data_IF_452755165096
#
_entry.id   IF_452755165096
#
_cell.length_a   1.000
_cell.length_b   1.000
_cell.length_c   1.000
_cell.angle_alpha   90.00
_cell.angle_beta   90.00
_cell.angle_gamma   90.00
#
_symmetry.space_group_name_H-M   'P 1'
#
loop_
_entity.id
_entity.type
_entity.pdbx_description
1 polymer ?
#
# COMPACT_ATOMS: atom_id res chain seq x y z
N UNK A 1 15.21 1.40 -28.37
CA UNK A 1 14.70 2.10 -27.61
C UNK A 1 15.33 2.01 -26.22
N UNK A 2 15.30 2.72 -25.75
CA UNK A 2 16.83 2.97 -24.05
C UNK A 2 16.23 1.83 -23.34
N UNK A 3 17.03 0.58 -23.25
CA UNK A 3 16.75 -0.20 -22.17
C UNK A 3 15.96 -0.16 -20.51
N UNK A 4 17.10 1.27 -19.89
CA UNK A 4 16.53 2.12 -19.37
C UNK A 4 15.46 2.72 -18.73
N UNK A 5 14.74 2.98 -19.72
CA UNK A 5 13.90 3.66 -20.21
C UNK A 5 12.43 2.97 -20.47
N UNK A 6 12.60 2.21 -21.04
CA UNK A 6 11.69 0.69 -20.71
C UNK A 6 11.26 0.08 -19.24
N UNK A 7 12.33 0.11 -18.93
CA UNK A 7 12.22 -0.59 -17.37
C UNK A 7 11.17 0.10 -16.13
N UNK A 8 12.01 1.72 -16.18
CA UNK A 8 11.11 2.64 -15.47
C UNK A 8 9.91 2.90 -15.90
N UNK A 9 9.64 3.07 -17.01
CA UNK A 9 7.84 2.94 -17.85
C UNK A 9 7.47 2.04 -17.27
N UNK A 10 7.71 0.77 -17.57
CA UNK A 10 7.03 -0.16 -16.61
C UNK A 10 6.56 -0.30 -15.36
N UNK A 11 8.07 0.32 -14.93
CA UNK A 11 7.89 0.46 -13.18
C UNK A 11 6.48 1.44 -12.47
N UNK A 12 6.61 2.87 -13.61
CA UNK A 12 6.08 4.16 -12.81
C UNK A 12 4.09 3.12 -13.47
N UNK A 13 4.32 2.67 -14.59
CA UNK A 13 3.07 1.75 -14.94
C UNK A 13 2.55 0.83 -14.28
N UNK A 14 3.29 0.34 -13.11
CA UNK A 14 2.58 -1.01 -12.36
C UNK A 14 2.62 -0.22 -10.98
N UNK A 15 3.39 1.02 -10.40
CA UNK A 15 3.00 1.88 -9.77
C UNK A 15 1.78 2.03 -9.15
N UNK A 16 1.30 3.16 -10.60
CA UNK A 16 -0.47 3.75 -10.93
C UNK A 16 -1.09 2.60 -11.30
N UNK A 17 -1.30 1.28 -11.43
CA UNK A 17 -2.13 0.40 -11.49
C UNK A 17 -2.81 -0.13 -10.07
N UNK A 18 -1.12 -0.23 -9.23
CA UNK A 18 -1.54 -0.67 -7.96
C UNK A 18 -2.08 0.39 -7.11
N UNK A 19 -1.59 1.71 -7.46
CA UNK A 19 -2.13 2.79 -6.44
C UNK A 19 -4.01 3.08 -6.60
N UNK A 20 -3.78 3.21 -8.00
CA UNK A 20 -5.25 3.14 -8.46
C UNK A 20 -6.37 2.21 -7.82
N UNK A 21 -5.81 0.70 -8.14
CA UNK A 21 -6.36 -1.09 -7.78
C UNK A 21 -7.17 -0.05 -6.06
N UNK A 22 -5.54 -0.08 -4.93
CA UNK A 22 -5.72 0.06 -3.85
C UNK A 22 -6.68 1.34 -3.35
N UNK A 23 -6.63 2.39 -4.31
CA UNK A 23 -7.86 3.56 -3.85
C UNK A 23 -9.21 3.19 -4.28
N UNK A 24 -9.51 2.50 -5.28
CA UNK A 24 -10.76 1.83 -5.87
C UNK A 24 -10.88 0.63 -5.06
N UNK A 25 -10.02 -0.32 -4.01
CA UNK A 25 -10.53 -1.12 -2.96
C UNK A 25 -10.41 -0.79 -2.04
N UNK A 26 -9.81 0.55 -1.22
CA UNK A 26 -10.22 1.09 -0.17
C UNK A 26 -11.89 1.61 -0.49
N UNK A 27 -11.79 2.89 -1.49
CA UNK A 27 -12.74 3.30 -1.83
C UNK A 27 -14.41 2.30 -1.40
N UNK A 28 -14.31 1.58 -2.35
CA UNK A 28 -15.24 0.82 -2.46
C UNK A 28 -15.85 -0.20 -1.31
N UNK A 29 -14.75 -0.33 -0.57
CA UNK A 29 -14.88 -1.18 0.66
C UNK A 29 -15.18 -0.26 2.05
N UNK A 30 -14.50 0.62 2.10
CA UNK A 30 -14.92 1.55 3.09
C UNK A 30 -16.36 2.34 3.07
N UNK A 31 -16.70 2.70 1.61
CA UNK A 31 -17.80 3.05 1.46
C UNK A 31 -18.98 1.95 1.89
N UNK A 32 -18.93 0.38 1.33
CA UNK A 32 -19.84 -0.48 1.59
C UNK A 32 -19.77 -0.73 3.25
N UNK A 33 -18.89 -0.23 4.07
CA UNK A 33 -19.16 -1.03 5.66
C UNK A 33 -19.57 0.17 6.26
N UNK A 34 -19.54 1.58 5.49
CA UNK A 34 -20.40 2.32 5.93
C UNK A 34 -21.94 2.82 5.90
N UNK A 35 -22.05 2.05 5.04
CA UNK A 35 -23.67 2.04 4.55
C UNK A 35 -24.18 0.76 4.96
N UNK A 36 -23.93 0.28 6.00
CA UNK A 36 -24.12 -1.02 5.72
C UNK A 36 -25.66 -0.94 6.94
N UNK A 37 -26.64 -2.01 6.31
CA UNK A 37 -28.04 -1.86 7.29
C UNK A 37 -27.81 -2.08 9.06
N UNK A 38 -28.70 -1.65 9.95
CA UNK A 38 -28.65 -2.11 11.08
C UNK A 38 -28.71 -3.86 11.52
N UNK A 39 -29.21 -4.24 10.80
CA UNK A 39 -29.36 -5.48 10.44
C UNK A 39 -27.68 -6.47 9.96
N UNK A 40 -27.82 -5.63 8.95
CA UNK A 40 -26.45 -6.13 8.30
C UNK A 40 -25.22 -6.00 9.77
N UNK A 41 -25.16 -5.15 10.20
CA UNK A 41 -24.24 -4.48 11.13
C UNK A 41 -24.20 -5.53 12.64
N UNK A 42 -25.19 -5.96 13.52
CA UNK A 42 -25.44 -6.90 13.72
C UNK A 42 -25.50 -8.16 13.31
N UNK A 43 -25.65 -8.50 12.24
CA UNK A 43 -25.26 -10.09 11.73
C UNK A 43 -23.70 -10.25 11.34
N UNK A 44 -22.72 -8.97 10.74
CA UNK A 44 -21.99 -8.53 10.48
C UNK A 44 -20.66 -9.19 11.08
N UNK A 45 -19.61 -9.62 10.90
CA UNK A 45 -18.31 -9.79 11.63
C UNK A 45 -17.64 -8.52 11.32
N UNK A 46 -17.95 -7.96 10.12
CA UNK A 46 -16.80 -6.97 9.96
C UNK A 46 -17.48 -5.47 9.54
N UNK A 47 -17.04 -4.32 10.41
CA UNK A 47 -17.57 -3.38 10.45
C UNK A 47 -16.44 -1.83 9.81
N UNK A 48 -17.36 -1.22 9.73
CA UNK A 48 -16.51 0.39 9.73
C UNK A 48 -16.45 0.71 11.49
N UNK A 49 -14.87 0.86 11.76
CA UNK A 49 -14.91 1.94 12.99
C UNK A 49 -13.50 2.10 13.23
N UNK A 50 -13.37 3.20 13.52
CA UNK A 50 -12.18 4.16 13.55
C UNK A 50 -11.53 3.54 15.35
N UNK A 51 -10.51 2.94 15.17
CA UNK A 51 -9.43 2.21 16.03
C UNK A 51 -8.34 3.18 16.49
N UNK A 52 -8.08 4.98 16.79
CA UNK A 52 -7.33 5.43 16.51
C UNK A 52 -6.76 5.75 18.02
N UNK A 53 -5.67 4.84 18.66
CA UNK A 53 -5.31 5.32 19.59
C UNK A 53 -4.03 5.45 19.47
N UNK A 54 -3.33 5.10 21.08
CA UNK A 54 -1.96 5.88 20.89
C UNK A 54 -0.85 5.29 20.39
N UNK A 55 -0.97 3.60 19.98
CA UNK A 55 -0.25 2.81 19.50
C UNK A 55 0.32 3.09 17.99
N UNK A 56 -1.17 3.11 17.06
CA UNK A 56 -1.38 4.15 15.85
C UNK A 56 -1.18 5.11 15.51
N UNK A 57 -0.94 6.13 16.30
CA UNK A 57 -0.02 6.98 16.21
C UNK A 57 1.04 7.32 16.10
N UNK A 58 1.88 5.99 17.15
CA UNK A 58 3.10 5.92 16.88
C UNK A 58 3.67 5.95 15.46
N UNK A 59 2.86 4.66 15.35
CA UNK A 59 2.78 3.84 13.84
C UNK A 59 2.97 4.85 12.73
N UNK A 60 1.80 5.46 12.86
CA UNK A 60 1.76 6.52 11.78
C UNK A 60 2.72 7.33 11.51
N UNK A 61 3.62 7.86 12.63
CA UNK A 61 4.68 8.86 12.69
C UNK A 61 5.59 8.31 12.43
N UNK A 62 6.12 6.81 12.51
CA UNK A 62 6.84 6.17 12.01
C UNK A 62 6.75 6.29 10.56
N UNK A 63 5.67 5.77 9.87
CA UNK A 63 5.67 5.35 8.72
C UNK A 63 5.32 6.90 7.93
N UNK A 64 5.10 8.07 8.49
CA UNK A 64 5.67 9.27 8.36
C UNK A 64 6.58 9.30 7.83
N UNK A 65 7.56 9.66 9.07
CA UNK A 65 8.80 9.55 9.27
C UNK A 65 9.53 8.60 7.82
N UNK A 66 9.29 7.78 7.59
CA UNK A 66 9.56 6.55 6.39
C UNK A 66 9.50 7.57 5.17
N UNK A 67 8.14 7.89 4.83
CA UNK A 67 7.51 8.51 3.68
C UNK A 67 8.58 9.88 3.17
N UNK A 68 8.58 9.71 4.49
CA UNK A 68 9.43 11.79 4.08
C UNK A 68 11.54 11.45 4.08
N UNK A 69 11.94 10.60 4.39
CA UNK A 69 12.62 10.05 3.56
C UNK A 69 13.58 9.60 2.46
N UNK A 70 11.98 8.68 2.28
CA UNK A 70 12.16 8.12 0.88
C UNK A 70 11.99 9.04 -0.08
N UNK A 71 10.97 10.17 0.31
CA UNK A 71 10.50 11.84 -0.70
C UNK A 71 11.98 12.35 -0.60
N UNK A 72 12.79 12.44 0.28
CA UNK A 72 14.28 12.95 0.39
C UNK A 72 15.36 12.12 -0.20
N UNK A 73 15.12 11.30 -0.07
CA UNK A 73 16.07 10.09 -0.58
C UNK A 73 15.45 9.80 -2.52
N UNK A 74 14.45 10.03 -2.72
CA UNK A 74 14.34 9.95 -3.70
C UNK A 74 14.99 9.76 -5.47
N UNK A 75 15.76 10.42 -5.75
CA UNK A 75 16.68 10.67 -6.60
C UNK A 75 18.08 9.73 -6.27
N UNK A 76 18.21 9.77 -5.35
CA UNK A 76 19.69 8.54 -4.76
C UNK A 76 19.39 7.32 -4.52
N UNK A 77 17.83 6.97 -4.26
CA UNK A 77 17.59 5.56 -4.34
C UNK A 77 16.98 4.85 -5.84
N UNK A 78 17.42 5.78 -6.87
CA UNK A 78 17.61 5.27 -8.19
C UNK A 78 17.90 4.22 -8.41
N UNK A 79 17.50 2.92 -9.12
CA UNK A 79 16.59 2.84 -9.74
C UNK A 79 15.21 2.08 -8.82
N UNK A 80 15.48 1.87 -7.08
CA UNK A 80 14.55 0.93 -6.27
C UNK A 80 14.17 2.18 -6.00
N UNK A 81 13.97 3.19 -5.99
CA UNK A 81 12.85 4.71 -5.47
C UNK A 81 11.24 3.84 -5.61
N UNK A 82 10.77 3.66 -6.77
CA UNK A 82 9.27 3.31 -7.20
C UNK A 82 9.29 2.01 -6.50
N UNK A 83 10.07 0.45 -6.74
CA UNK A 83 9.86 -0.55 -5.67
C UNK A 83 9.42 -0.16 -4.06
N UNK A 84 10.31 0.38 -3.63
CA UNK A 84 10.04 0.65 -1.92
C UNK A 84 9.13 1.72 -1.87
N UNK A 85 9.08 2.80 -3.00
CA UNK A 85 7.56 3.46 -2.56
C UNK A 85 6.02 2.50 -2.75
N UNK A 86 6.22 1.56 -3.70
CA UNK A 86 4.79 0.83 -3.43
C UNK A 86 4.63 -0.18 -2.46
N UNK A 87 5.74 -0.71 -1.73
CA UNK A 87 6.15 -1.39 -0.73
C UNK A 87 5.63 -0.17 0.75
N UNK A 88 5.81 0.92 0.94
CA UNK A 88 5.88 1.66 1.87
C UNK A 88 4.03 2.10 1.45
N UNK A 89 3.62 2.32 0.11
CA UNK A 89 2.54 2.62 0.00
C UNK A 89 1.52 1.31 -0.02
N UNK A 90 1.45 0.16 0.41
CA UNK A 90 1.28 -1.29 0.91
C UNK A 90 1.19 -1.24 2.33
N UNK A 91 2.25 -0.89 2.83
CA UNK A 91 2.07 -0.52 4.51
C UNK A 91 1.04 0.81 4.92
N UNK A 92 1.00 1.62 4.07
CA UNK A 92 -0.43 2.68 4.44
C UNK A 92 -1.35 1.87 3.86
N UNK A 93 -1.12 1.03 3.01
CA UNK A 93 -2.75 0.71 2.60
C UNK A 93 -3.35 -0.48 4.04
N UNK A 94 -2.52 -1.02 3.97
CA UNK A 94 -2.66 -2.12 5.35
C UNK A 94 -3.16 -1.52 6.71
N UNK A 95 -2.18 -0.36 7.10
CA UNK A 95 -2.23 0.62 8.01
C UNK A 95 -4.21 1.02 8.36
N UNK A 96 -4.02 2.08 7.22
CA UNK A 96 -5.61 1.98 7.12
C UNK A 96 -6.76 1.43 7.13
N UNK A 97 -6.82 -0.18 6.68
CA UNK A 97 -7.74 -1.18 7.04
C UNK A 97 -7.84 -1.70 8.69
N UNK A 98 -5.89 -1.59 9.23
CA UNK A 98 -6.70 -1.76 10.65
C UNK A 98 -6.86 -0.67 11.08
N UNK A 99 -6.66 0.55 10.99
CA UNK A 99 -7.39 1.45 12.08
C UNK A 99 -8.88 1.98 11.46
N UNK A 100 -8.85 1.91 10.38
CA UNK A 100 -10.23 2.07 10.10
C UNK A 100 -11.72 0.46 10.11
N UNK A 101 -11.32 -0.55 10.22
CA UNK A 101 -12.14 -1.62 10.55
C UNK A 101 -11.89 -2.70 11.50
N UNK A 102 -13.36 -3.21 11.92
CA UNK A 102 -13.11 -4.40 12.80
C UNK A 102 -13.17 -5.71 11.38
N UNK A 103 -13.19 -7.12 12.53
CA UNK A 103 -13.25 -8.13 11.95
C UNK A 103 -12.15 -8.58 10.62
N UNK A 104 -13.18 -9.48 9.60
CA UNK A 104 -11.87 -10.09 8.41
C UNK A 104 -11.74 -8.77 7.33
N UNK A 105 -12.52 -7.96 7.50
CA UNK A 105 -12.25 -7.10 6.27
C UNK A 105 -10.86 -6.43 6.51
N UNK A 106 -10.04 -6.04 8.01
CA UNK A 106 -8.79 -5.80 8.29
C UNK A 106 -7.81 -6.45 7.28
N UNK A 107 -8.48 -8.03 6.85
CA UNK A 107 -7.03 -8.35 6.31
C UNK A 107 -7.28 -8.06 4.95
N UNK A 108 -7.99 -7.36 4.67
CA UNK A 108 -7.81 -7.13 2.86
C UNK A 108 -6.43 -5.71 2.23
N UNK A 109 -6.59 -5.53 3.81
CA UNK A 109 -5.40 -4.41 4.23
C UNK A 109 -3.93 -5.38 3.69
N UNK A 110 -3.94 -6.29 5.01
CA UNK A 110 -2.55 -7.02 4.57
C UNK A 110 -2.64 -7.94 3.37
N UNK A 111 -3.78 -8.68 2.82
CA UNK A 111 -3.75 -8.96 1.57
C UNK A 111 -3.22 -7.91 0.68
N UNK A 112 -3.14 -6.87 0.45
CA UNK A 112 -2.99 -5.63 -0.65
C UNK A 112 -1.45 -5.17 -0.10
N UNK A 113 -1.02 -5.37 1.26
CA UNK A 113 0.49 -5.33 1.50
C UNK A 113 1.13 -6.70 1.07
N UNK A 114 0.75 -7.53 1.09
CA UNK A 114 1.52 -8.82 0.24
C UNK A 114 1.51 -8.75 -0.94
N UNK A 115 0.82 -7.77 -1.83
CA UNK A 115 0.73 -7.89 -3.21
C UNK A 115 1.91 -6.84 -3.82
N UNK A 116 1.65 -5.69 -2.81
CA UNK A 116 2.83 -4.78 -2.93
C UNK A 116 4.16 -4.77 -2.49
N UNK A 117 4.43 -5.86 -1.06
CA UNK A 117 5.86 -6.20 -1.11
C UNK A 117 5.70 -7.44 -2.42
N UNK A 118 5.49 -8.42 -2.75
CA UNK A 118 6.32 -9.23 -3.92
C UNK A 118 6.15 -8.57 -4.86
N UNK A 119 5.22 -7.65 -5.39
CA UNK A 119 5.69 -6.69 -6.85
C UNK A 119 7.06 -5.63 -6.60
N UNK A 120 7.29 -5.01 -5.68
CA UNK A 120 7.98 -4.04 -4.93
C UNK A 120 9.20 -5.11 -4.97
N UNK A 121 9.51 -6.32 -4.50
CA UNK A 121 10.50 -7.25 -4.25
C UNK A 121 11.18 -7.77 -5.40
N UNK A 122 10.49 -8.43 -6.19
CA UNK A 122 10.39 -8.84 -7.77
C UNK A 122 10.88 -7.12 -8.40
N UNK A 123 10.90 -6.31 -8.58
CA UNK A 123 10.79 -5.20 -9.04
C UNK A 123 12.65 -4.92 -8.66
N UNK A 124 12.84 -5.07 -7.49
CA UNK A 124 14.17 -4.99 -6.97
C UNK A 124 15.26 -5.74 -7.42
N UNK A 125 14.61 -7.06 -7.04
CA UNK A 125 15.60 -8.31 -7.92
C UNK A 125 15.61 -8.00 -9.47
N UNK A 126 14.50 -7.67 -10.26
CA UNK A 126 15.02 -7.24 -11.76
C UNK A 126 16.17 -6.28 -12.10
N UNK A 127 16.01 -5.63 -10.80
CA UNK A 127 17.37 -4.83 -11.44
C UNK A 127 18.44 -4.51 -10.29
N UNK A 128 18.36 -5.48 -8.98
CA UNK A 128 19.91 -5.81 -8.50
C UNK A 128 20.70 -6.93 -9.62
N UNK A 129 19.87 -7.86 -10.09
CA UNK A 129 20.25 -9.14 -10.88
C UNK A 129 19.90 -8.45 -12.66
N UNK A 130 19.34 -7.63 -13.00
CA UNK A 130 19.38 -7.52 -14.51
C UNK A 130 19.94 -6.09 -14.76
N UNK A 131 20.37 -5.25 -13.84
CA UNK A 131 21.78 -4.53 -14.22
C UNK A 131 22.96 -4.74 -14.02
N UNK A 132 23.48 -6.32 -13.70
CA UNK A 132 25.06 -6.38 -14.13
C UNK A 132 25.30 -7.07 -15.26
N UNK A 133 24.21 -6.86 -16.24
CA UNK A 133 24.79 -6.87 -17.65
C UNK A 133 24.59 -5.68 -18.71
#
# INVERSE_FOLDING_TARGET
>A
MNARKEVQTINWTLFGVMTLAGLVSAGSTLTKLKNLTPEQETEGQSRFRVQWEQPETILALILGCITLLLILGWKKLFPFNVPLAMIVGGVWYAFLFQVTTVGWTGLIGFVGLLIAMVAGLLMIIIYAFGARK
#
